data_IF_141896193299
#
_entry.id   IF_141896193299
#
_cell.length_a   1.000
_cell.length_b   1.000
_cell.length_c   1.000
_cell.angle_alpha   90.00
_cell.angle_beta   90.00
_cell.angle_gamma   90.00
#
_symmetry.space_group_name_H-M   'P 1'
#
loop_
_entity.id
_entity.type
_entity.pdbx_description
1 polymer ?
#
# COMPACT_ATOMS: atom_id res chain seq x y z
N UNK A 1 -2.80 40.66 -11.34
CA UNK A 1 -1.51 40.60 -10.20
C UNK A 1 -0.50 39.53 -11.35
N UNK A 2 -0.67 39.31 -12.08
CA UNK A 2 0.60 38.41 -13.20
C UNK A 2 1.47 39.25 -13.66
N UNK A 3 1.91 40.92 -13.42
CA UNK A 3 2.94 41.82 -13.84
C UNK A 3 4.09 41.28 -13.31
N UNK A 4 4.01 41.63 -11.95
CA UNK A 4 5.36 41.96 -11.12
C UNK A 4 5.97 39.96 -10.62
N UNK A 5 5.28 39.29 -10.57
CA UNK A 5 5.51 37.59 -10.52
C UNK A 5 5.46 37.06 -11.52
N UNK A 6 5.80 36.66 -12.88
CA UNK A 6 5.29 36.39 -13.82
C UNK A 6 5.66 34.34 -13.68
N UNK A 7 7.25 34.09 -12.94
CA UNK A 7 7.14 32.98 -12.72
C UNK A 7 6.07 32.38 -11.69
N UNK A 8 5.34 33.00 -10.58
CA UNK A 8 4.19 32.32 -9.97
C UNK A 8 3.56 31.52 -10.94
N UNK A 9 3.26 32.13 -11.77
CA UNK A 9 2.27 30.99 -12.86
C UNK A 9 2.83 29.54 -13.06
N UNK A 10 4.30 29.92 -13.34
CA UNK A 10 4.97 28.55 -13.47
C UNK A 10 4.77 27.71 -12.45
N UNK A 11 5.35 28.08 -11.49
CA UNK A 11 4.96 27.38 -10.21
C UNK A 11 3.72 26.71 -9.69
N UNK A 12 2.78 28.06 -9.94
CA UNK A 12 1.36 27.40 -10.07
C UNK A 12 1.02 26.12 -11.08
N UNK A 13 1.26 26.26 -11.65
CA UNK A 13 1.49 25.07 -13.14
C UNK A 13 1.65 24.18 -12.77
N UNK A 14 3.31 23.72 -12.60
CA UNK A 14 3.52 23.23 -11.58
C UNK A 14 3.63 22.00 -10.24
N UNK A 15 2.85 22.96 -9.10
CA UNK A 15 2.21 21.89 -8.33
C UNK A 15 0.59 21.49 -8.98
N UNK A 16 0.02 22.37 -9.63
CA UNK A 16 -1.27 22.07 -10.15
C UNK A 16 -1.03 20.50 -11.16
N UNK A 17 0.22 20.52 -11.88
CA UNK A 17 0.52 19.09 -12.29
C UNK A 17 1.13 17.59 -11.73
N UNK A 18 1.69 18.41 -10.37
CA UNK A 18 2.35 17.44 -9.41
C UNK A 18 0.97 16.83 -8.78
N UNK A 19 0.26 17.93 -8.46
CA UNK A 19 -1.60 17.46 -7.80
C UNK A 19 -2.14 16.26 -8.18
N UNK A 20 -2.26 16.77 -10.23
CA UNK A 20 -3.49 16.22 -11.12
C UNK A 20 -2.62 14.65 -10.93
N UNK A 21 -0.97 14.49 -10.80
CA UNK A 21 -0.64 13.01 -10.77
C UNK A 21 -0.80 12.27 -9.85
N UNK A 22 -0.75 13.33 -8.35
CA UNK A 22 -0.87 12.14 -7.71
C UNK A 22 -2.69 12.06 -7.53
N UNK A 23 -3.50 13.26 -7.93
CA UNK A 23 -5.43 12.31 -7.83
C UNK A 23 -4.98 11.05 -8.68
N UNK A 24 -4.68 11.41 -9.99
CA UNK A 24 -4.57 10.12 -11.18
C UNK A 24 -4.13 8.74 -10.36
N UNK A 25 -2.99 8.66 -9.49
CA UNK A 25 -2.52 7.15 -9.02
C UNK A 25 -3.65 7.09 -7.59
N UNK A 26 -4.17 8.06 -6.87
CA UNK A 26 -4.74 7.60 -6.07
C UNK A 26 -6.28 7.28 -6.84
N UNK A 27 -6.66 7.35 -7.93
CA UNK A 27 -7.37 7.11 -8.51
C UNK A 27 -7.38 5.50 -8.83
N UNK A 28 -6.13 5.07 -9.65
CA UNK A 28 -5.61 3.65 -9.99
C UNK A 28 -5.76 3.27 -8.67
N UNK A 29 -5.20 3.08 -7.44
CA UNK A 29 -5.32 2.62 -6.26
C UNK A 29 -6.73 1.99 -5.98
N UNK A 30 -7.61 3.29 -5.99
CA UNK A 30 -9.26 3.02 -5.74
C UNK A 30 -9.65 1.69 -6.58
N UNK A 31 -9.16 1.84 -8.00
CA UNK A 31 -9.87 1.19 -8.96
C UNK A 31 -9.32 -0.18 -8.59
N UNK A 32 -7.85 0.08 -8.06
CA UNK A 32 -6.99 -1.28 -8.33
C UNK A 32 -7.89 -2.43 -6.76
N UNK A 33 -8.20 -1.49 -5.40
CA UNK A 33 -8.70 -2.09 -4.61
C UNK A 33 -9.98 -2.90 -4.61
N UNK A 34 -10.98 -2.28 -5.97
CA UNK A 34 -12.34 -2.76 -6.43
C UNK A 34 -12.33 -3.74 -7.28
N UNK A 35 -11.30 -4.00 -7.77
CA UNK A 35 -10.93 -5.12 -9.11
C UNK A 35 -10.52 -6.35 -7.71
N UNK A 36 -9.30 -5.96 -6.41
CA UNK A 36 -9.34 -6.97 -5.60
C UNK A 36 -10.97 -7.24 -5.09
N UNK A 37 -11.72 -6.77 -4.41
CA UNK A 37 -13.20 -7.28 -3.76
C UNK A 37 -13.70 -7.82 -4.88
N UNK A 38 -13.46 -7.56 -6.32
CA UNK A 38 -14.52 -8.58 -7.10
C UNK A 38 -13.71 -9.73 -7.18
N UNK A 39 -12.42 -9.88 -7.20
CA UNK A 39 -11.74 -11.00 -6.98
C UNK A 39 -11.74 -11.77 -5.86
N UNK A 40 -11.64 -11.22 -4.66
CA UNK A 40 -12.19 -11.85 -3.20
C UNK A 40 -12.95 -12.88 -3.62
N UNK A 41 -14.61 -11.89 -4.06
CA UNK A 41 -15.78 -12.34 -4.17
C UNK A 41 -15.79 -13.47 -4.97
N UNK A 42 -14.96 -13.54 -5.51
CA UNK A 42 -14.99 -14.61 -7.12
C UNK A 42 -14.24 -16.17 -6.51
N UNK A 43 -13.38 -15.46 -5.74
CA UNK A 43 -12.49 -17.11 -5.07
C UNK A 43 -13.26 -17.44 -3.79
N UNK A 44 -14.15 -16.54 -3.24
CA UNK A 44 -15.27 -17.37 -1.75
C UNK A 44 -15.85 -18.91 -2.01
N UNK A 45 -16.55 -18.54 -3.04
CA UNK A 45 -17.09 -20.36 -4.01
C UNK A 45 -15.90 -21.16 -3.89
N UNK A 46 -15.30 -21.41 -4.54
CA UNK A 46 -14.02 -21.97 -4.93
C UNK A 46 -13.47 -22.39 -3.89
N UNK A 47 -13.02 -21.59 -2.80
CA UNK A 47 -12.04 -22.08 -1.26
C UNK A 47 -12.89 -22.90 -0.45
N UNK A 48 -14.64 -22.40 -0.35
CA UNK A 48 -15.48 -22.87 0.76
C UNK A 48 -15.53 -24.46 0.13
N UNK A 49 -15.73 -24.55 -1.22
CA UNK A 49 -15.39 -25.81 -1.99
C UNK A 49 -14.64 -26.64 -1.32
N UNK A 50 -13.44 -26.02 -1.69
CA UNK A 50 -12.02 -26.38 -1.25
C UNK A 50 -11.66 -27.11 0.34
N UNK A 51 -12.76 -26.31 0.98
CA UNK A 51 -12.52 -26.38 2.50
C UNK A 51 -13.67 -27.74 2.97
N UNK A 52 -14.87 -27.72 2.25
CA UNK A 52 -15.65 -28.78 2.86
C UNK A 52 -15.30 -30.32 1.89
N UNK A 53 -14.27 -30.22 0.59
CA UNK A 53 -13.73 -31.42 0.03
C UNK A 53 -12.60 -32.09 1.16
N UNK A 54 -12.17 -31.14 1.45
CA UNK A 54 -11.16 -31.25 2.84
C UNK A 54 -11.29 -31.70 4.06
N UNK A 55 -12.90 -31.59 4.69
CA UNK A 55 -13.08 -31.61 5.88
C UNK A 55 -13.10 -30.71 6.65
N UNK A 56 -12.61 -29.21 6.21
CA UNK A 56 -12.86 -28.43 6.71
C UNK A 56 -14.45 -27.29 7.00
N UNK A 57 -14.26 -26.92 8.48
CA UNK A 57 -15.37 -26.31 8.59
C UNK A 57 -15.96 -24.51 8.46
N UNK A 58 -14.40 -24.06 7.86
CA UNK A 58 -13.94 -22.76 7.27
C UNK A 58 -12.56 -22.92 7.62
N UNK A 59 -12.62 -21.19 7.09
CA UNK A 59 -10.97 -21.12 7.15
C UNK A 59 -10.08 -21.20 8.18
N UNK A 60 -11.03 -20.84 9.62
CA UNK A 60 -10.18 -20.82 10.74
C UNK A 60 -9.68 -22.37 10.84
N UNK A 61 -9.90 -23.50 10.36
CA UNK A 61 -9.47 -25.11 10.12
C UNK A 61 -8.65 -24.81 9.49
N UNK A 62 -8.11 -24.24 8.25
CA UNK A 62 -7.49 -24.23 7.78
C UNK A 62 -6.33 -23.57 8.17
N UNK A 63 -6.40 -22.17 8.55
CA UNK A 63 -5.32 -21.52 9.35
C UNK A 63 -4.70 -22.47 10.80
N UNK A 64 -5.76 -23.43 11.08
CA UNK A 64 -5.47 -24.13 12.67
C UNK A 64 -4.32 -24.94 12.16
N UNK A 65 -4.65 -25.48 11.11
CA UNK A 65 -4.11 -26.57 10.48
C UNK A 65 -3.12 -26.15 9.55
N UNK A 66 -2.27 -25.09 9.11
CA UNK A 66 -1.29 -24.27 9.27
C UNK A 66 -0.10 -24.33 9.71
N UNK A 67 -0.75 -23.79 11.33
CA UNK A 67 -0.31 -23.13 12.34
C UNK A 67 0.25 -24.43 13.12
N UNK A 68 -0.27 -25.73 12.82
CA UNK A 68 0.37 -27.18 13.51
C UNK A 68 1.71 -27.40 12.79
N UNK A 69 2.06 -27.03 11.75
CA UNK A 69 3.32 -26.89 11.34
C UNK A 69 4.76 -26.00 11.56
N UNK A 70 4.34 -25.03 12.44
CA UNK A 70 4.78 -23.71 12.55
C UNK A 70 5.55 -24.24 14.09
N UNK A 71 6.60 -23.13 14.63
CA UNK A 71 7.53 -23.18 15.34
C UNK A 71 6.31 -22.84 16.81
N UNK A 72 6.14 -22.49 17.52
CA UNK A 72 5.95 -21.64 18.92
C UNK A 72 6.02 -20.23 18.39
N UNK A 73 7.02 -19.62 18.22
CA UNK A 73 7.30 -18.24 17.85
C UNK A 73 6.86 -17.94 16.44
N UNK A 74 6.60 -18.88 14.98
CA UNK A 74 6.31 -18.94 14.18
C UNK A 74 4.88 -18.11 14.30
N UNK A 75 3.98 -19.09 15.27
CA UNK A 75 2.68 -19.13 15.48
C UNK A 75 2.60 -17.82 15.63
N UNK A 76 3.27 -17.53 16.88
CA UNK A 76 2.90 -15.78 17.60
C UNK A 76 2.99 -14.76 16.88
N UNK A 77 4.00 -14.95 15.79
CA UNK A 77 4.69 -14.24 15.03
C UNK A 77 2.73 -14.29 13.67
N UNK A 78 2.67 -15.03 12.65
CA UNK A 78 1.49 -15.30 12.32
C UNK A 78 0.32 -14.51 12.98
N UNK A 79 0.15 -15.42 13.90
CA UNK A 79 -1.55 -14.74 14.70
C UNK A 79 -1.04 -12.81 15.04
N UNK A 80 -0.03 -12.49 15.24
CA UNK A 80 0.05 -11.61 15.18
C UNK A 80 -0.13 -10.14 14.09
N UNK A 81 0.08 -10.79 13.28
CA UNK A 81 0.01 -10.59 11.59
C UNK A 81 -1.25 -10.45 11.18
N UNK A 82 -1.79 -11.51 11.24
CA UNK A 82 -3.75 -11.98 10.94
C UNK A 82 -4.38 -10.84 12.12
N UNK A 83 -4.07 -10.90 13.14
CA UNK A 83 -4.54 -9.84 13.69
C UNK A 83 -4.52 -8.27 13.56
N UNK A 84 -3.09 -7.70 13.37
CA UNK A 84 -2.94 -6.59 12.87
C UNK A 84 -3.52 -6.26 11.85
N UNK A 85 -3.61 -7.00 10.80
CA UNK A 85 -3.90 -7.01 9.22
C UNK A 85 -5.77 -6.82 9.61
N UNK A 86 -6.50 -7.45 10.37
CA UNK A 86 -7.51 -7.29 10.86
C UNK A 86 -8.14 -6.14 11.77
N UNK A 87 -6.85 -5.05 12.11
CA UNK A 87 -7.05 -3.67 12.44
C UNK A 87 -7.93 -2.63 11.81
N UNK A 88 -7.05 -3.04 10.49
CA UNK A 88 -7.39 -2.26 9.20
C UNK A 88 -8.77 -2.46 8.81
N UNK A 89 -9.93 -1.61 8.80
CA UNK A 89 -11.53 -1.66 8.39
C UNK A 89 -11.24 -1.38 6.74
N UNK A 90 -10.78 -2.86 6.16
CA UNK A 90 -10.68 -2.93 4.67
C UNK A 90 -11.56 -3.02 4.39
N UNK A 91 -12.74 -3.18 3.97
CA UNK A 91 -13.99 -4.03 3.84
C UNK A 91 -14.11 -5.16 2.65
N UNK A 92 -12.53 -5.77 2.84
CA UNK A 92 -12.97 -6.84 2.07
C UNK A 92 -12.37 -7.86 3.50
N UNK A 93 -13.33 -9.60 3.37
CA UNK A 93 -12.42 -10.58 3.84
C UNK A 93 -11.17 -10.78 4.08
N UNK A 94 -9.87 -10.08 4.00
CA UNK A 94 -8.35 -11.02 4.44
C UNK A 94 -8.42 -12.34 4.30
N UNK A 95 -9.71 -13.14 5.33
CA UNK A 95 -9.45 -14.32 5.38
C UNK A 95 -9.52 -15.19 4.28
N UNK A 96 -10.14 -14.84 3.32
CA UNK A 96 -10.56 -15.82 1.94
C UNK A 96 -9.17 -15.82 1.26
N UNK A 97 -8.53 -14.77 0.99
CA UNK A 97 -7.26 -14.60 0.49
C UNK A 97 -5.86 -15.32 1.22
N UNK A 98 -5.97 -15.52 2.59
CA UNK A 98 -5.24 -16.45 3.34
C UNK A 98 -5.67 -17.96 2.80
N UNK A 99 -6.90 -18.21 2.93
CA UNK A 99 -7.46 -19.41 2.61
C UNK A 99 -6.76 -20.08 1.05
N UNK A 100 -6.76 -19.36 0.28
CA UNK A 100 -6.17 -19.61 -1.21
C UNK A 100 -4.71 -19.63 -1.28
N UNK A 101 -3.89 -18.82 0.15
CA UNK A 101 -2.81 -18.66 0.02
C UNK A 101 -2.17 -20.38 0.74
N UNK A 102 -3.13 -20.70 1.67
CA UNK A 102 -2.74 -22.09 2.80
C UNK A 102 -3.45 -23.07 1.91
N UNK A 103 -3.96 -23.33 0.78
CA UNK A 103 -4.50 -24.42 0.20
C UNK A 103 -3.31 -24.80 -0.41
N UNK A 104 -1.67 -24.46 -0.64
CA UNK A 104 -1.09 -24.97 -1.63
C UNK A 104 -0.95 -26.29 -1.68
N UNK A 105 -0.21 -26.87 -2.40
CA UNK A 105 -0.53 -27.98 -3.24
C UNK A 105 -0.02 -29.33 -2.24
N UNK A 106 -0.58 -30.68 -1.94
CA UNK A 106 0.26 -31.49 -0.80
C UNK A 106 2.04 -31.68 -1.02
N UNK A 107 2.60 -30.97 -1.77
CA UNK A 107 4.22 -31.19 -1.92
C UNK A 107 5.00 -29.79 -1.94
N UNK A 108 4.10 -28.75 -1.66
CA UNK A 108 4.59 -28.04 -1.08
C UNK A 108 4.62 -27.78 0.35
N UNK A 109 5.64 -28.01 1.30
CA UNK A 109 5.78 -27.87 2.33
C UNK A 109 5.82 -26.17 2.82
N UNK A 110 4.51 -26.40 3.90
CA UNK A 110 4.41 -25.08 4.45
C UNK A 110 5.64 -24.61 5.38
N UNK A 111 6.90 -24.32 5.00
CA UNK A 111 7.83 -23.89 6.06
C UNK A 111 7.28 -22.70 6.57
N UNK A 112 7.74 -22.40 7.86
CA UNK A 112 7.42 -21.29 8.69
C UNK A 112 7.72 -20.37 8.01
N UNK A 113 9.11 -19.65 7.52
CA UNK A 113 9.70 -19.26 6.23
C UNK A 113 8.23 -18.48 5.34
N UNK A 114 7.53 -19.42 4.52
CA UNK A 114 6.72 -18.90 3.64
C UNK A 114 5.16 -18.26 4.12
N UNK A 115 4.77 -19.02 5.34
CA UNK A 115 3.80 -18.52 6.48
C UNK A 115 3.84 -17.47 6.50
N UNK A 116 5.46 -16.82 7.48
CA UNK A 116 5.97 -15.35 7.80
C UNK A 116 5.45 -14.50 6.47
N UNK A 117 6.20 -15.07 5.21
CA UNK A 117 5.86 -14.24 4.06
C UNK A 117 4.61 -13.96 3.43
N UNK A 118 3.69 -14.90 3.39
CA UNK A 118 1.97 -14.87 3.42
C UNK A 118 1.60 -13.71 4.61
N UNK A 119 2.00 -13.72 6.04
CA UNK A 119 1.74 -13.12 7.16
C UNK A 119 2.08 -11.26 6.35
N UNK A 120 3.43 -11.01 5.77
CA UNK A 120 3.39 -10.04 5.92
C UNK A 120 2.78 -9.50 4.40
N UNK A 121 2.67 -10.33 3.47
CA UNK A 121 2.16 -9.76 2.37
C UNK A 121 0.01 -9.57 3.13
N UNK A 122 -0.17 -10.32 3.74
CA UNK A 122 -1.63 -10.12 4.20
C UNK A 122 -1.54 -8.46 4.78
N UNK A 123 -0.31 -8.40 5.60
CA UNK A 123 0.09 -6.79 6.05
C UNK A 123 0.13 -5.55 4.95
N UNK A 124 0.30 -6.12 4.06
CA UNK A 124 0.93 -5.05 2.59
C UNK A 124 -0.85 -4.83 2.29
N UNK A 125 -1.56 -5.90 1.71
CA UNK A 125 -2.68 -5.85 0.85
C UNK A 125 -3.69 -5.26 2.03
N UNK A 126 -3.56 -5.31 3.71
CA UNK A 126 -4.54 -4.32 4.12
C UNK A 126 -3.90 -3.11 4.97
N UNK A 127 -3.10 -2.59 4.19
CA UNK A 127 -2.61 -1.11 4.09
C UNK A 127 -3.27 -0.63 3.17
N UNK A 128 -3.08 -1.47 1.42
CA UNK A 128 -3.18 -0.82 0.22
C UNK A 128 -5.06 -0.52 0.62
N UNK A 129 -5.52 -1.38 1.06
CA UNK A 129 -6.65 -1.42 0.85
C UNK A 129 -7.50 -0.02 2.10
N UNK A 130 -6.73 -0.17 3.44
CA UNK A 130 -6.98 1.31 4.21
C UNK A 130 -6.70 2.44 3.59
N UNK A 131 -5.49 2.69 2.71
CA UNK A 131 -5.42 3.65 2.51
C UNK A 131 -6.26 3.88 0.85
N UNK A 132 -6.48 2.93 0.06
CA UNK A 132 -7.64 2.92 -0.96
C UNK A 132 -9.00 3.60 -0.23
N UNK A 133 -9.20 3.64 1.24
CA UNK A 133 -10.65 3.54 1.65
C UNK A 133 -10.20 4.87 2.08
N UNK A 134 -9.48 5.50 2.34
CA UNK A 134 -9.02 6.86 2.75
C UNK A 134 -9.11 7.52 1.67
N UNK A 135 -8.57 7.34 -0.22
CA UNK A 135 -8.98 8.03 -0.54
C UNK A 135 -10.17 8.38 -1.29
N UNK A 136 -10.98 7.45 -1.20
CA UNK A 136 -12.52 7.17 -1.15
C UNK A 136 -13.48 8.20 -0.57
N UNK A 137 -12.73 8.03 0.55
CA UNK A 137 -13.35 9.13 1.69
C UNK A 137 -13.19 10.54 1.09
N UNK A 138 -11.99 10.77 1.02
CA UNK A 138 -10.97 12.16 0.86
C UNK A 138 -11.72 12.77 -0.49
N UNK A 139 -12.00 12.18 -1.72
CA UNK A 139 -12.80 12.48 -2.47
C UNK A 139 -14.38 13.32 -2.72
N UNK A 140 -14.85 12.75 -1.00
CA UNK A 140 -16.44 13.34 -1.55
C UNK A 140 -16.91 15.01 -1.16
N UNK A 141 -16.18 15.62 -1.67
CA UNK A 141 -16.78 17.10 -1.57
C UNK A 141 -16.26 17.93 -0.27
N UNK A 142 -17.34 18.83 0.07
CA UNK A 142 -16.98 19.88 0.96
C UNK A 142 -16.84 19.26 2.58
N UNK A 143 -17.89 17.92 2.88
CA UNK A 143 -17.65 17.57 4.35
C UNK A 143 -16.33 16.10 3.80
N UNK A 144 -15.79 16.12 2.98
CA UNK A 144 -14.45 14.93 2.78
C UNK A 144 -13.31 15.74 3.49
N UNK A 145 -13.16 16.96 3.76
CA UNK A 145 -11.76 17.35 4.40
C UNK A 145 -12.08 16.63 6.56
N UNK A 146 -13.52 16.69 6.76
CA UNK A 146 -13.65 16.42 8.12
C UNK A 146 -13.66 14.60 8.54
N UNK A 147 -14.34 14.19 6.81
CA UNK A 147 -14.19 12.77 7.17
C UNK A 147 -12.73 11.80 6.66
N UNK A 148 -12.01 12.91 5.86
CA UNK A 148 -10.44 12.67 5.29
C UNK A 148 -9.65 12.37 6.27
N UNK A 149 -9.78 13.18 7.31
CA UNK A 149 -9.42 13.20 8.61
C UNK A 149 -9.09 12.50 9.86
N UNK A 150 -10.81 12.32 9.75
CA UNK A 150 -11.25 11.36 10.50
C UNK A 150 -10.59 9.31 10.08
N UNK A 151 -10.84 9.65 8.99
CA UNK A 151 -10.10 8.26 8.08
C UNK A 151 -8.69 8.19 8.28
N UNK A 152 -7.95 9.55 8.45
CA UNK A 152 -6.74 8.80 8.40
C UNK A 152 -6.61 8.92 9.80
N UNK A 153 -7.09 9.24 10.77
CA UNK A 153 -7.09 8.98 11.92
C UNK A 153 -6.98 7.44 12.40
N UNK A 154 -8.02 6.75 12.09
CA UNK A 154 -8.52 5.53 11.85
C UNK A 154 -7.67 4.74 11.36
N UNK A 155 -7.23 5.25 10.41
CA UNK A 155 -5.65 4.27 9.69
C UNK A 155 -5.17 4.00 10.55
N UNK A 156 -4.11 5.76 11.20
CA UNK A 156 -3.23 5.83 12.04
C UNK A 156 -3.37 4.89 12.98
N UNK A 157 -4.56 5.03 14.11
CA UNK A 157 -5.08 4.31 15.04
C UNK A 157 -4.47 2.60 14.41
N UNK A 158 -4.95 1.90 13.21
CA UNK A 158 -5.50 1.24 12.79
C UNK A 158 -3.70 0.36 12.91
N UNK A 159 -2.67 1.64 12.07
CA UNK A 159 -1.41 1.51 11.78
C UNK A 159 -0.72 1.18 13.69
N UNK A 160 -0.89 1.95 14.78
CA UNK A 160 -0.24 1.72 15.91
C UNK A 160 -0.37 0.42 16.66
N UNK A 161 -1.97 0.18 16.43
CA UNK A 161 -2.30 -1.09 17.21
C UNK A 161 -1.53 -2.45 16.66
N UNK A 162 -1.62 -2.64 15.14
CA UNK A 162 -0.80 -3.58 14.43
C UNK A 162 0.34 -3.28 14.63
N UNK A 163 1.42 -2.07 14.64
CA UNK A 163 2.70 -2.23 15.15
C UNK A 163 2.99 -2.61 16.73
N UNK A 164 1.86 -2.63 17.48
CA UNK A 164 2.01 -2.83 19.09
C UNK A 164 2.07 -4.22 19.05
N UNK A 165 0.95 -5.09 18.26
CA UNK A 165 1.03 -5.96 18.44
C UNK A 165 1.78 -6.83 17.37
N UNK A 166 2.68 -6.74 16.71
CA UNK A 166 3.33 -7.37 16.06
C UNK A 166 4.75 -6.90 16.66
N UNK A 167 5.04 -6.05 18.15
CA UNK A 167 6.58 -5.23 18.72
C UNK A 167 5.96 -6.43 19.57
N UNK A 168 4.75 -6.91 20.67
CA UNK A 168 4.49 -7.87 21.05
C UNK A 168 5.14 -9.42 21.01
N UNK A 169 5.14 -9.55 19.93
CA UNK A 169 4.64 -10.88 18.77
C UNK A 169 6.35 -10.81 19.19
N UNK A 170 7.05 -10.31 19.22
CA UNK A 170 8.94 -10.23 19.37
C UNK A 170 9.14 -9.87 17.98
N UNK A 171 8.42 -9.39 17.18
CA UNK A 171 8.21 -8.66 16.00
C UNK A 171 9.08 -7.39 15.86
N UNK A 172 9.86 -7.32 17.08
CA UNK A 172 10.72 -6.22 16.92
C UNK A 172 12.13 -5.83 16.81
N UNK A 173 13.04 -5.23 16.93
CA UNK A 173 14.39 -4.52 16.17
C UNK A 173 15.30 -5.64 16.45
N UNK A 174 14.99 -6.70 17.74
CA UNK A 174 16.05 -7.91 17.96
C UNK A 174 15.71 -9.14 17.71
N UNK A 175 14.45 -9.42 16.82
CA UNK A 175 14.38 -10.66 16.39
C UNK A 175 15.02 -10.99 15.06
N UNK A 176 15.61 -10.18 14.65
CA UNK A 176 16.22 -10.68 13.20
C UNK A 176 15.85 -9.64 12.08
N UNK A 177 16.31 -9.21 10.65
CA UNK A 177 16.06 -8.82 10.06
C UNK A 177 14.64 -8.99 8.93
N UNK A 178 14.28 -10.09 9.10
CA UNK A 178 13.21 -10.29 8.44
C UNK A 178 11.70 -10.62 9.35
N UNK A 179 12.30 -10.40 10.31
CA UNK A 179 11.19 -10.36 11.12
C UNK A 179 10.73 -8.97 11.82
N UNK A 180 11.50 -8.01 11.86
CA UNK A 180 11.26 -6.64 12.13
C UNK A 180 10.62 -5.92 10.95
N UNK A 181 10.72 -6.73 10.14
CA UNK A 181 10.21 -5.80 8.54
C UNK A 181 8.55 -6.11 8.67
N UNK A 182 7.97 -7.29 9.58
CA UNK A 182 6.05 -6.96 9.69
C UNK A 182 6.30 -5.87 10.52
N UNK A 183 6.82 -5.41 11.35
CA UNK A 183 6.21 -4.38 12.06
C UNK A 183 6.46 -3.02 11.85
N UNK A 184 7.45 -2.75 10.64
CA UNK A 184 7.72 -1.74 10.12
C UNK A 184 6.60 -1.57 9.20
N UNK A 185 6.10 -2.32 8.28
CA UNK A 185 4.64 -2.77 7.40
C UNK A 185 4.14 -1.45 8.23
N UNK A 186 3.64 -2.13 9.18
CA UNK A 186 2.48 -1.32 9.42
C UNK A 186 2.60 0.46 10.41
N UNK A 187 4.31 0.58 10.60
CA UNK A 187 4.51 1.96 10.78
C UNK A 187 4.81 2.83 9.79
N UNK A 188 5.12 2.54 9.04
CA UNK A 188 5.24 2.82 7.28
C UNK A 188 3.29 3.84 7.38
N UNK A 189 2.74 2.99 7.86
CA UNK A 189 1.09 3.73 6.96
C UNK A 189 1.11 5.21 8.43
N UNK A 190 0.96 4.87 9.57
CA UNK A 190 1.24 5.92 10.36
C UNK A 190 1.78 7.11 9.66
N UNK A 191 2.81 6.95 9.00
CA UNK A 191 3.53 7.74 8.61
C UNK A 191 2.93 7.90 7.18
N UNK A 192 2.44 7.45 6.47
CA UNK A 192 1.72 7.80 5.22
C UNK A 192 0.89 8.74 5.36
N UNK A 193 0.08 8.15 6.63
CA UNK A 193 -1.27 9.32 6.31
C UNK A 193 -0.78 10.61 6.79
N UNK A 194 0.14 11.54 7.34
CA UNK A 194 1.25 12.36 7.70
C UNK A 194 1.44 13.01 6.02
N UNK A 195 1.36 12.32 5.32
CA UNK A 195 1.87 12.56 3.47
C UNK A 195 0.41 12.71 3.13
N UNK A 196 -0.55 12.00 3.51
CA UNK A 196 -1.82 12.47 3.13
C UNK A 196 -2.42 13.70 2.97
N UNK A 197 -2.00 14.15 5.04
CA UNK A 197 -2.34 15.08 5.34
C UNK A 197 -1.51 16.48 4.76
N UNK A 198 -0.38 16.60 4.23
CA UNK A 198 0.20 17.40 3.72
C UNK A 198 -0.35 17.42 2.10
N UNK A 199 -0.95 16.31 1.67
CA UNK A 199 -1.32 16.05 0.14
C UNK A 199 -2.63 16.95 0.14
N UNK A 200 -3.66 16.80 1.30
CA UNK A 200 -4.94 17.50 2.04
C UNK A 200 -4.44 18.89 2.11
N UNK A 201 -3.32 19.88 2.82
CA UNK A 201 -3.32 20.55 2.96
C UNK A 201 -2.80 21.72 1.92
N UNK A 202 -2.18 20.92 0.83
CA UNK A 202 -1.58 21.52 -0.55
C UNK A 202 -2.52 21.96 -1.29
N UNK A 203 -3.39 20.96 -1.68
CA UNK A 203 -5.25 21.52 -2.34
C UNK A 203 -5.46 22.85 -1.53
N UNK A 204 -5.68 22.94 -0.14
CA UNK A 204 -6.35 23.77 0.41
C UNK A 204 -5.12 25.06 0.06
N UNK A 205 -3.91 24.53 0.25
CA UNK A 205 -2.94 25.99 -0.01
C UNK A 205 -3.17 26.27 -1.37
N UNK A 206 -3.75 25.80 -2.50
CA UNK A 206 -3.71 26.01 -3.66
C UNK A 206 -5.43 27.09 -3.45
N UNK A 207 -6.32 26.55 -2.86
CA UNK A 207 -6.66 28.15 -3.10
C UNK A 207 -6.77 29.31 -2.75
N UNK A 208 -5.73 29.03 -1.34
CA UNK A 208 -5.79 30.18 -0.68
C UNK A 208 -4.62 31.17 -0.85
N UNK A 209 -4.06 30.38 -1.85
CA UNK A 209 -2.67 31.40 -2.42
C UNK A 209 -2.87 32.20 -3.52
N UNK A 210 -4.30 31.52 -3.69
CA UNK A 210 -4.97 32.51 -5.52
C UNK A 210 -5.67 33.62 -4.75
N UNK A 211 -5.95 33.99 -3.55
CA UNK A 211 -6.55 35.21 -3.29
C UNK A 211 -6.20 36.44 -2.01
N UNK A 212 -5.18 36.26 -1.72
CA UNK A 212 -4.72 37.08 -0.36
C UNK A 212 -3.29 37.08 -0.25
N UNK A 213 -2.46 37.19 -0.93
CA UNK A 213 -1.09 37.21 -0.28
C UNK A 213 -0.35 38.16 -1.36
N UNK A 214 0.75 39.03 -1.01
CA UNK A 214 1.28 39.85 -1.52
C UNK A 214 2.66 38.50 -2.67
N UNK A 215 3.21 39.08 -3.42
CA UNK A 215 3.96 37.97 -4.13
C UNK A 215 4.99 37.33 -3.80
N UNK A 216 5.67 38.03 -2.83
CA UNK A 216 7.00 37.29 -2.22
C UNK A 216 6.55 36.11 -1.57
N UNK A 217 5.89 36.43 -0.78
CA UNK A 217 5.28 35.02 0.43
C UNK A 217 4.82 34.08 -0.55
N UNK A 218 3.91 34.11 -1.85
CA UNK A 218 3.55 33.60 -2.70
C UNK A 218 4.51 32.63 -3.40
N UNK A 219 5.28 33.16 -3.60
CA UNK A 219 6.69 32.40 -4.69
C UNK A 219 7.53 31.60 -3.04
N UNK A 220 7.59 31.79 -1.89
CA UNK A 220 8.41 31.12 -1.18
C UNK A 220 6.95 29.95 -0.76
N UNK A 221 5.90 30.20 -0.59
CA UNK A 221 4.74 29.13 -0.36
C UNK A 221 4.79 28.49 -1.77
N UNK A 222 4.73 28.32 -3.19
CA UNK A 222 4.62 27.70 -4.14
C UNK A 222 6.19 26.68 -4.05
N UNK A 223 6.99 27.10 -3.92
CA UNK A 223 8.79 26.44 -3.51
C UNK A 223 8.33 25.18 -2.75
N UNK A 224 8.17 25.62 -1.53
CA UNK A 224 7.87 24.61 -0.72
C UNK A 224 7.11 23.75 -0.78
N UNK A 225 5.04 23.92 -1.30
CA UNK A 225 4.66 22.63 -1.79
C UNK A 225 4.53 22.13 -3.26
N UNK A 226 5.66 22.20 -3.81
CA UNK A 226 6.26 22.01 -4.90
C UNK A 226 7.13 20.74 -4.26
N UNK A 227 8.20 21.18 -3.43
CA UNK A 227 9.27 20.39 -2.77
C UNK A 227 8.66 19.35 -1.76
N UNK A 228 7.28 19.60 -1.14
CA UNK A 228 6.79 18.81 -0.67
C UNK A 228 5.72 18.02 -1.42
N UNK A 229 5.20 18.11 -2.34
CA UNK A 229 4.35 17.16 -3.38
C UNK A 229 5.59 16.16 -4.33
N UNK A 230 6.76 16.70 -4.76
CA UNK A 230 7.30 15.71 -5.47
C UNK A 230 7.49 14.63 -4.52
N UNK A 231 8.23 14.07 -2.63
CA UNK A 231 8.29 12.87 -2.14
C UNK A 231 7.09 12.77 -1.66
N UNK A 232 5.81 13.09 -1.34
CA UNK A 232 4.48 12.66 -1.40
C UNK A 232 3.91 11.42 -2.80
N UNK A 233 4.41 12.46 -3.70
CA UNK A 233 3.73 11.54 -4.72
C UNK A 233 4.57 10.46 -5.36
N UNK A 234 5.97 10.33 -5.00
CA UNK A 234 6.80 9.26 -5.40
C UNK A 234 6.08 8.13 -4.39
N UNK A 235 6.08 8.45 -2.86
CA UNK A 235 5.46 7.56 -1.84
C UNK A 235 4.16 7.26 -2.66
N UNK A 236 3.20 8.10 -3.26
CA UNK A 236 1.76 7.45 -3.64
C UNK A 236 2.17 6.68 -4.81
N UNK A 237 2.95 6.95 -5.93
CA UNK A 237 3.52 5.95 -6.93
C UNK A 237 3.68 4.56 -6.09
N UNK A 238 4.82 4.67 -5.23
CA UNK A 238 5.10 3.24 -4.78
C UNK A 238 3.84 2.59 -4.17
N UNK A 239 2.58 3.01 -3.66
CA UNK A 239 1.82 2.33 -3.11
C UNK A 239 1.05 1.62 -4.21
N UNK A 240 0.98 2.91 -5.11
CA UNK A 240 0.37 2.72 -6.55
C UNK A 240 1.01 1.03 -7.25
N UNK A 241 1.71 0.81 -7.00
CA UNK A 241 3.01 -0.39 -7.38
C UNK A 241 3.03 -1.25 -6.33
N UNK A 242 2.80 -0.91 -5.52
CA UNK A 242 2.64 -2.42 -4.59
C UNK A 242 1.19 -2.89 -4.49
N UNK A 243 -0.08 -1.74 -4.93
CA UNK A 243 -1.12 -1.88 -5.27
C UNK A 243 -1.69 -3.30 -6.00
N UNK A 244 -1.35 -3.08 -7.41
CA UNK A 244 -1.18 -3.30 -8.70
C UNK A 244 -0.19 -4.78 -8.92
N UNK A 245 0.65 -4.76 -7.78
CA UNK A 245 1.35 -6.19 -8.00
C UNK A 245 0.88 -7.06 -6.67
N UNK A 246 -0.37 -6.59 -6.14
CA UNK A 246 -1.19 -7.34 -5.01
C UNK A 246 -2.51 -7.74 -5.74
N UNK A 247 -2.67 -6.97 -6.91
CA UNK A 247 -4.01 -7.28 -7.84
C UNK A 247 -3.40 -8.55 -8.62
N UNK A 248 -2.37 -8.51 -9.11
CA UNK A 248 -1.62 -9.64 -10.28
C UNK A 248 -1.39 -11.26 -9.74
N UNK A 249 -1.30 -11.02 -8.31
CA UNK A 249 -1.02 -11.82 -7.90
C UNK A 249 -2.33 -12.64 -7.23
N UNK A 250 -2.97 -11.69 -7.05
CA UNK A 250 -4.89 -11.90 -6.27
C UNK A 250 -5.32 -12.81 -8.07
N UNK A 251 -5.09 -12.47 -9.12
CA UNK A 251 -5.47 -12.71 -10.47
C UNK A 251 -5.02 -14.08 -10.53
N UNK A 252 -3.60 -14.10 -10.35
CA UNK A 252 -2.97 -15.46 -10.39
C UNK A 252 -3.36 -16.55 -9.42
N UNK A 253 -3.85 -16.14 -8.36
CA UNK A 253 -4.83 -16.87 -6.99
C UNK A 253 -6.04 -17.66 -7.65
N UNK A 254 -6.96 -16.38 -8.39
CA UNK A 254 -8.04 -17.14 -8.70
C UNK A 254 -7.60 -18.22 -10.12
N UNK A 255 -6.52 -17.67 -11.27
CA UNK A 255 -6.40 -18.77 -11.59
C UNK A 255 -6.28 -20.57 -11.72
N UNK A 256 -5.05 -20.05 -9.93
CA UNK A 256 -4.89 -21.13 -9.63
C UNK A 256 -5.90 -22.01 -9.00
N UNK A 257 -7.10 -21.51 -8.15
CA UNK A 257 -7.82 -22.23 -7.54
C UNK A 257 -9.09 -22.79 -8.43
N UNK A 258 -9.40 -22.25 -9.79
CA UNK A 258 -9.86 -22.68 -11.04
C UNK A 258 -9.39 -23.52 -11.55
N UNK A 259 -8.00 -23.95 -11.73
CA UNK A 259 -7.37 -24.93 -11.90
C UNK A 259 -7.00 -26.20 -11.08
N UNK A 260 -7.27 -25.92 -9.89
CA UNK A 260 -6.78 -27.11 -8.75
C UNK A 260 -8.58 -27.72 -8.81
N UNK A 261 -9.71 -26.47 -9.19
CA UNK A 261 -11.29 -27.36 -9.07
C UNK A 261 -11.23 -28.20 -10.50
N UNK A 262 -10.56 -27.78 -11.64
CA UNK A 262 -10.71 -28.51 -12.74
C UNK A 262 -9.72 -29.55 -12.88
N UNK A 263 -9.49 -30.11 -12.15
CA UNK A 263 -8.54 -30.69 -12.00
C UNK A 263 -6.46 -30.84 -12.75
N UNK A 264 -6.64 -29.58 -13.12
CA UNK A 264 -5.21 -28.98 -13.66
C UNK A 264 -4.05 -28.70 -12.90
N UNK A 265 -3.77 -30.32 -12.38
CA UNK A 265 -2.76 -30.39 -11.06
C UNK A 265 -1.14 -29.45 -11.34
N UNK A 266 -0.81 -29.70 -13.09
CA UNK A 266 0.03 -29.22 -13.20
C UNK A 266 0.24 -27.48 -13.47
N UNK A 267 -1.05 -27.15 -14.20
CA UNK A 267 -1.06 -25.88 -13.86
C UNK A 267 -1.44 -25.39 -12.48
N UNK A 268 -1.85 -25.78 -11.83
CA UNK A 268 -2.06 -25.24 -10.71
C UNK A 268 -0.90 -25.53 -9.79
N UNK A 269 0.06 -25.88 -9.40
CA UNK A 269 1.17 -26.28 -9.36
C UNK A 269 2.57 -25.39 -9.54
N UNK A 270 2.39 -25.05 -10.95
CA UNK A 270 2.89 -23.91 -12.03
C UNK A 270 2.63 -22.44 -11.35
N UNK A 271 1.45 -22.52 -11.03
CA UNK A 271 0.33 -21.13 -10.68
C UNK A 271 1.18 -20.58 -8.91
N UNK A 272 0.67 -21.77 -8.17
CA UNK A 272 1.13 -21.15 -6.94
C UNK A 272 2.99 -21.58 -7.05
N UNK A 273 3.69 -22.21 -7.45
CA UNK A 273 4.85 -21.36 -7.24
C UNK A 273 5.37 -20.32 -7.34
N UNK A 274 4.36 -19.80 -8.85
CA UNK A 274 4.96 -18.61 -9.26
C UNK A 274 4.02 -17.39 -8.11
N UNK A 275 3.20 -17.43 -7.75
CA UNK A 275 2.72 -16.53 -6.19
C UNK A 275 3.58 -16.62 -5.33
N UNK A 276 3.97 -17.94 -4.98
CA UNK A 276 5.11 -18.11 -3.66
C UNK A 276 6.54 -17.32 -4.00
N UNK A 277 6.59 -17.08 -5.41
CA UNK A 277 8.17 -16.77 -5.73
C UNK A 277 7.29 -15.18 -5.49
N UNK A 278 6.55 -14.78 -6.62
CA UNK A 278 6.08 -13.01 -6.53
C UNK A 278 5.90 -12.79 -4.84
N UNK A 279 4.95 -13.74 -3.66
CA UNK A 279 5.11 -13.13 -2.55
C UNK A 279 6.57 -13.06 -2.03
N UNK A 280 7.83 -14.05 -2.14
CA UNK A 280 8.68 -14.01 -1.59
C UNK A 280 10.01 -12.72 -2.18
N UNK A 281 9.74 -12.77 -3.34
CA UNK A 281 10.70 -11.68 -3.88
C UNK A 281 9.74 -10.22 -4.08
N UNK A 282 8.69 -9.57 -4.14
CA UNK A 282 7.77 -8.52 -4.33
C UNK A 282 8.12 -8.17 -3.01
N UNK A 283 8.40 -8.75 -1.60
CA UNK A 283 8.33 -8.53 -0.58
C UNK A 283 9.98 -6.97 -0.37
N UNK A 284 10.73 -7.57 -1.07
CA UNK A 284 11.88 -6.82 -1.75
C UNK A 284 12.60 -5.48 -2.22
N UNK A 285 11.72 -5.51 -3.76
CA UNK A 285 12.54 -4.60 -4.61
C UNK A 285 11.48 -3.77 -5.21
N UNK A 286 10.52 -2.57 -4.86
CA UNK A 286 10.10 -1.27 -5.34
C UNK A 286 11.26 -0.32 -5.35
N UNK A 287 12.13 -0.16 -6.79
CA UNK A 287 13.27 0.70 -6.57
C UNK A 287 12.68 2.04 -6.72
N UNK A 288 13.02 2.87 -5.73
CA UNK A 288 12.71 4.46 -5.18
C UNK A 288 13.43 5.21 -6.87
N UNK A 289 14.41 5.04 -7.03
CA UNK A 289 15.36 5.57 -8.52
C UNK A 289 14.28 5.07 -9.76
N UNK A 290 14.14 3.97 -9.65
CA UNK A 290 13.26 3.52 -11.14
C UNK A 290 11.47 4.38 -11.12
N UNK A 291 11.14 4.29 -10.28
CA UNK A 291 9.86 5.41 -9.41
C UNK A 291 10.45 6.97 -9.52
N UNK A 292 10.92 6.94 -9.71
CA UNK A 292 11.65 8.95 -9.57
C UNK A 292 11.68 9.10 -11.13
N UNK A 293 12.66 8.44 -11.74
CA UNK A 293 13.04 8.41 -12.87
C UNK A 293 11.89 7.88 -14.01
N UNK A 294 11.13 7.32 -13.45
CA UNK A 294 9.91 7.06 -14.31
C UNK A 294 9.29 9.10 -14.12
N UNK A 295 8.42 9.37 -13.36
CA UNK A 295 7.67 10.48 -12.82
C UNK A 295 8.02 11.46 -13.68
N UNK A 296 9.53 11.51 -13.45
CA UNK A 296 10.56 12.83 -13.58
C UNK A 296 10.26 12.67 -15.41
N UNK A 297 10.48 11.47 -16.27
CA UNK A 297 10.20 10.97 -17.50
C UNK A 297 8.83 11.99 -18.17
N UNK A 298 7.74 11.40 -17.51
CA UNK A 298 6.26 12.10 -17.41
C UNK A 298 6.23 13.11 -17.12
N UNK A 299 7.03 14.25 -16.39
CA UNK A 299 6.87 15.36 -16.11
C UNK A 299 7.43 16.11 -17.19
N UNK A 300 8.62 15.56 -17.78
CA UNK A 300 9.41 16.34 -19.16
C UNK A 300 8.49 16.28 -19.78
N UNK A 301 7.58 15.29 -20.19
CA UNK A 301 6.75 14.74 -21.38
C UNK A 301 5.82 16.37 -21.82
N UNK A 302 5.18 16.28 -20.60
CA UNK A 302 3.91 17.53 -20.55
C UNK A 302 4.83 19.03 -21.07
N UNK A 303 3.98 19.41 -21.96
CA UNK A 303 4.29 20.69 -22.54
C UNK A 303 4.33 21.75 -21.83
N UNK A 304 3.93 21.67 -20.32
CA UNK A 304 3.89 22.76 -19.65
C UNK A 304 4.90 22.82 -18.02
N UNK A 305 6.18 21.68 -18.49
CA UNK A 305 7.09 21.48 -17.45
C UNK A 305 7.29 22.16 -17.03
N UNK A 306 8.11 22.55 -15.99
CA UNK A 306 8.42 23.78 -15.07
C UNK A 306 9.35 23.53 -14.02
N UNK A 307 10.52 22.74 -14.25
CA UNK A 307 12.09 21.99 -12.89
C UNK A 307 12.39 23.00 -12.19
N UNK A 308 12.14 24.68 -12.48
CA UNK A 308 13.07 25.55 -11.61
C UNK A 308 13.08 25.60 -10.38
N UNK A 309 12.05 24.84 -9.97
CA UNK A 309 12.57 24.55 -8.28
C UNK A 309 12.29 23.43 -7.72
N UNK A 310 12.01 22.39 -8.48
CA UNK A 310 12.12 20.98 -8.42
C UNK A 310 13.03 20.59 -7.63
N UNK A 311 13.37 19.82 -6.56
CA UNK A 311 14.42 18.94 -5.87
C UNK A 311 15.10 18.39 -6.60
N UNK A 312 16.17 18.09 -6.70
CA UNK A 312 17.04 17.05 -6.99
C UNK A 312 16.66 15.41 -7.05
N UNK A 313 16.32 14.53 -8.20
CA UNK A 313 16.05 13.00 -7.89
C UNK A 313 16.56 12.42 -6.15
N UNK A 314 17.92 12.92 -6.47
CA UNK A 314 18.81 12.08 -4.79
C UNK A 314 17.28 12.67 -3.85
N UNK A 315 17.28 14.13 -3.78
CA UNK A 315 16.90 14.79 -2.35
C UNK A 315 15.25 14.40 -2.66
N UNK A 316 14.24 14.21 -3.82
CA UNK A 316 13.18 13.39 -3.96
C UNK A 316 13.40 11.94 -3.10
N UNK A 317 14.20 11.39 -3.62
CA UNK A 317 14.32 9.67 -3.42
C UNK A 317 15.07 9.87 -1.76
N UNK A 318 15.81 10.95 -1.43
CA UNK A 318 15.74 11.12 -0.01
C UNK A 318 14.92 11.04 0.87
N UNK A 319 14.34 11.88 0.66
CA UNK A 319 13.03 12.56 1.57
C UNK A 319 11.64 11.53 1.25
N UNK A 320 11.62 11.20 -0.22
CA UNK A 320 10.39 10.18 0.17
C UNK A 320 10.74 8.88 1.23
N UNK A 321 11.98 8.37 0.81
CA UNK A 321 12.15 7.76 2.00
C UNK A 321 12.28 7.49 3.27
N UNK A 322 12.32 9.26 3.36
CA UNK A 322 12.44 9.13 5.27
C UNK A 322 11.05 9.47 5.48
N UNK A 323 9.97 10.32 4.62
CA UNK A 323 8.57 9.65 4.97
C UNK A 323 8.23 8.70 5.06
N UNK A 324 8.38 7.56 4.25
CA UNK A 324 8.10 6.15 4.14
C UNK A 324 8.75 5.17 5.25
N UNK A 325 10.14 4.95 5.71
CA UNK A 325 10.96 4.74 6.17
C UNK A 325 11.46 5.16 8.12
N UNK A 326 11.51 6.10 7.92
CA UNK A 326 12.45 7.04 9.07
C UNK A 326 12.71 6.01 9.88
N UNK A 327 13.80 5.53 10.29
CA UNK A 327 14.45 4.94 11.55
C UNK A 327 14.54 5.53 12.44
N UNK A 328 13.78 4.94 13.48
CA UNK A 328 13.44 5.39 15.19
C UNK A 328 15.14 5.30 15.18
N UNK A 329 15.92 6.26 15.29
CA UNK A 329 17.10 6.64 15.91
C UNK A 329 16.66 6.71 17.25
#
# INVERSE_FOLDING_TARGET
>A
MGFLYPDNENRARRLQQLIDSMVNMQTDIKHVAEEMDKLDKRMRPTIDKLLHDNHMNGIDDLIKKAMEKMTPEEKKQFEAMIAAAKKFDTGIDITYFIGGLLFLPEGLVLSGKLVLAVGKYIGKLAIVLGVAKFFRIAAGGAEAASAAAAAASQLEKAAMEAEAITKEAGLGAEAGAEVAEASRIFARVSKFVKILGIVGFVLTIVVFVIEAIEGAQQRARFIEAIQNAQPSRLCIARYKREAMSIQQNMTTMSTYLDALTDGEQEAANYMSKKIIKNIQEQVSQINWNDLEIELERQDRQAGSYYGGDDLSTVDVIDKATKLHDEENK
#
